data_IF_765772614154
#
_entry.id   IF_765772614154
#
_cell.length_a   1.000
_cell.length_b   1.000
_cell.length_c   1.000
_cell.angle_alpha   90.00
_cell.angle_beta   90.00
_cell.angle_gamma   90.00
#
_symmetry.space_group_name_H-M   'P 1'
#
loop_
_entity.id
_entity.type
_entity.pdbx_description
1 polymer ?
#
# COMPACT_ATOMS: atom_id res chain seq x y z
N UNK A 1 -24.55 24.66 -5.01
CA UNK A 1 -23.04 24.40 -4.60
C UNK A 1 -23.32 22.71 -4.20
N UNK A 2 -23.21 21.71 -4.90
CA UNK A 2 -23.13 20.24 -4.54
C UNK A 2 -22.04 19.74 -3.59
N UNK A 3 -22.79 19.91 -2.27
CA UNK A 3 -22.27 19.97 -1.35
C UNK A 3 -21.81 18.03 -1.17
N UNK A 4 -20.34 17.51 -1.68
CA UNK A 4 -19.99 15.83 -1.98
C UNK A 4 -18.75 15.75 -0.41
N UNK A 5 -19.27 14.76 -0.17
CA UNK A 5 -18.62 13.93 1.45
C UNK A 5 -18.09 12.80 0.78
N UNK A 6 -16.72 12.50 0.93
CA UNK A 6 -16.06 11.69 0.26
C UNK A 6 -16.00 10.57 1.81
N UNK A 7 -15.85 9.56 2.09
CA UNK A 7 -15.85 8.52 3.55
C UNK A 7 -15.39 7.59 2.68
N UNK A 8 -14.39 7.02 3.04
CA UNK A 8 -13.33 5.57 3.19
C UNK A 8 -13.93 4.64 4.64
N UNK A 9 -14.19 3.26 4.53
CA UNK A 9 -14.42 2.71 5.60
C UNK A 9 -13.59 1.15 5.37
N UNK A 10 -12.83 0.95 4.08
CA UNK A 10 -11.90 -0.06 3.94
C UNK A 10 -10.55 0.24 4.68
N UNK A 11 -10.41 -0.38 5.42
CA UNK A 11 -9.00 0.05 6.13
C UNK A 11 -9.03 1.10 7.40
N UNK A 12 -9.12 2.35 6.53
CA UNK A 12 -9.15 3.21 7.83
C UNK A 12 -10.48 3.83 7.50
N UNK A 13 -11.57 4.33 8.20
CA UNK A 13 -12.38 5.33 8.90
C UNK A 13 -11.66 6.81 8.32
N UNK A 14 -11.89 7.63 6.77
CA UNK A 14 -11.78 8.57 7.27
C UNK A 14 -13.29 9.77 6.35
N UNK A 15 -13.18 10.86 6.59
CA UNK A 15 -14.23 11.69 6.12
C UNK A 15 -13.46 12.66 5.54
N UNK A 16 -13.94 13.01 4.09
CA UNK A 16 -13.29 14.51 3.59
C UNK A 16 -14.72 15.15 2.75
N UNK A 17 -14.73 16.03 2.94
CA UNK A 17 -15.71 17.60 2.51
C UNK A 17 -14.86 17.87 1.26
N UNK A 18 -15.68 17.89 0.28
CA UNK A 18 -15.16 19.03 -1.29
C UNK A 18 -14.58 20.21 -0.27
N UNK A 19 -13.12 20.97 -0.87
CA UNK A 19 -12.86 21.77 -0.49
C UNK A 19 -12.04 21.56 1.14
N UNK A 20 -11.85 20.57 1.44
CA UNK A 20 -10.56 20.10 2.68
C UNK A 20 -9.53 19.93 1.72
N UNK A 21 -8.27 20.33 2.61
CA UNK A 21 -6.70 20.11 2.15
C UNK A 21 -6.37 18.73 1.90
N UNK A 22 -7.24 18.42 3.31
CA UNK A 22 -6.94 16.32 3.42
C UNK A 22 -7.85 16.04 4.19
N UNK A 23 -8.13 14.29 3.99
CA UNK A 23 -9.28 13.40 4.34
C UNK A 23 -8.99 13.68 6.49
N UNK A 24 -10.18 14.15 7.12
CA UNK A 24 -10.42 13.96 8.53
C UNK A 24 -10.04 12.18 9.21
N UNK A 25 -9.11 11.82 9.73
CA UNK A 25 -9.02 10.68 9.79
C UNK A 25 -9.47 10.22 11.44
N UNK A 26 -10.48 9.11 11.57
CA UNK A 26 -11.37 9.14 12.37
C UNK A 26 -11.30 8.19 12.93
N UNK A 27 -10.96 7.66 14.43
CA UNK A 27 -10.96 6.76 15.45
C UNK A 27 -11.98 6.03 15.72
N UNK A 28 -12.34 4.85 15.62
CA UNK A 28 -13.03 4.10 16.34
C UNK A 28 -13.11 3.46 17.91
N UNK A 29 -11.60 3.95 18.07
CA UNK A 29 -11.45 3.03 19.03
C UNK A 29 -11.12 4.70 20.71
N UNK A 30 -11.18 3.70 21.89
CA UNK A 30 -11.03 4.64 22.96
C UNK A 30 -12.17 5.73 23.59
N UNK A 31 -12.17 6.58 23.68
CA UNK A 31 -13.22 7.58 24.19
C UNK A 31 -14.36 8.22 23.66
N UNK A 32 -13.98 8.33 21.97
CA UNK A 32 -15.01 8.41 20.88
C UNK A 32 -15.42 7.52 20.45
N UNK A 33 -15.40 6.49 20.44
CA UNK A 33 -15.87 5.33 19.64
C UNK A 33 -17.60 5.64 19.81
N UNK A 34 -17.99 5.73 20.50
CA UNK A 34 -19.67 5.76 20.20
C UNK A 34 -19.94 7.10 19.57
N UNK A 35 -19.23 8.05 19.34
CA UNK A 35 -19.57 9.22 18.80
C UNK A 35 -19.25 9.14 17.48
N UNK A 36 -18.40 8.22 17.05
CA UNK A 36 -17.64 8.05 15.70
C UNK A 36 -18.33 6.61 15.24
N UNK A 37 -19.32 5.51 15.64
CA UNK A 37 -20.27 4.46 15.38
C UNK A 37 -21.35 5.18 15.34
N UNK A 38 -21.88 5.93 15.60
CA UNK A 38 -22.96 6.72 15.20
C UNK A 38 -22.84 7.41 13.83
N UNK A 39 -21.67 8.55 13.62
CA UNK A 39 -21.80 8.85 12.60
C UNK A 39 -21.41 7.89 11.25
N UNK A 40 -20.60 6.39 11.55
CA UNK A 40 -20.28 5.48 10.72
C UNK A 40 -21.62 4.88 10.28
N UNK A 41 -22.93 4.78 10.97
CA UNK A 41 -23.88 3.88 11.00
C UNK A 41 -24.62 4.57 10.56
N UNK A 42 -24.65 6.13 10.82
CA UNK A 42 -26.02 7.08 10.22
C UNK A 42 -25.37 6.98 8.68
N UNK A 43 -23.98 7.19 8.14
CA UNK A 43 -23.62 7.39 6.96
C UNK A 43 -24.25 6.04 5.92
N UNK A 44 -23.72 5.26 6.96
CA UNK A 44 -24.10 3.48 6.11
C UNK A 44 -25.71 3.24 5.75
N UNK A 45 -26.37 3.73 7.02
CA UNK A 45 -27.84 3.62 6.62
C UNK A 45 -28.82 4.98 6.13
N UNK A 46 -27.93 6.26 5.54
CA UNK A 46 -28.31 7.63 5.17
C UNK A 46 -29.55 7.23 4.28
N UNK A 47 -29.89 6.39 3.52
CA UNK A 47 -30.57 6.06 2.74
C UNK A 47 -32.17 6.02 3.48
N UNK A 48 -32.45 5.61 4.31
CA UNK A 48 -33.60 4.92 5.39
C UNK A 48 -34.27 5.97 6.86
N UNK A 49 -32.55 6.17 7.27
CA UNK A 49 -32.66 6.98 8.66
C UNK A 49 -32.27 6.15 9.47
N UNK A 50 -32.33 6.26 10.56
CA UNK A 50 -32.25 5.16 12.38
C UNK A 50 -32.62 5.59 13.17
N UNK A 51 -34.02 4.82 13.63
CA UNK A 51 -34.68 5.55 14.79
C UNK A 51 -34.08 5.54 15.81
N UNK A 52 -34.21 6.38 16.95
CA UNK A 52 -33.68 6.54 18.21
C UNK A 52 -33.06 5.28 19.00
N UNK A 53 -34.61 4.41 18.65
CA UNK A 53 -34.04 2.82 19.51
C UNK A 53 -33.25 2.40 19.26
N UNK A 54 -32.66 2.28 17.76
CA UNK A 54 -31.93 1.40 17.40
C UNK A 54 -30.79 1.71 17.48
N UNK A 55 -30.61 2.94 17.65
CA UNK A 55 -29.02 3.71 17.86
C UNK A 55 -28.80 3.44 19.44
N UNK A 56 -29.91 3.51 20.15
CA UNK A 56 -29.63 3.72 21.91
C UNK A 56 -29.45 1.98 21.67
N UNK A 57 -29.77 0.91 21.19
CA UNK A 57 -29.28 -0.67 21.22
C UNK A 57 -27.96 -0.90 20.30
N UNK A 58 -27.32 0.14 19.29
CA UNK A 58 -26.39 0.16 18.69
C UNK A 58 -25.02 0.61 19.79
N UNK A 59 -25.50 1.22 20.28
CA UNK A 59 -23.95 2.38 21.06
C UNK A 59 -24.25 1.91 22.44
N UNK A 60 -25.70 1.22 23.18
CA UNK A 60 -25.72 0.98 24.48
C UNK A 60 -26.41 -0.97 24.74
N UNK A 61 -25.72 -1.88 23.90
CA UNK A 61 -26.64 -3.22 23.85
C UNK A 61 -26.75 -3.30 25.32
N UNK A 62 -26.34 -3.30 26.37
CA UNK A 62 -25.98 -3.89 27.96
C UNK A 62 -26.52 -2.93 28.83
N UNK A 63 -27.42 -1.46 28.26
CA UNK A 63 -27.43 -0.58 28.84
C UNK A 63 -28.83 -0.20 29.91
N UNK A 64 -28.80 -0.91 31.11
CA UNK A 64 -30.06 -0.59 32.17
C UNK A 64 -29.71 1.22 32.89
N UNK A 65 -29.55 2.09 31.59
CA UNK A 65 -29.48 3.33 32.03
C UNK A 65 -31.11 4.13 32.57
N UNK A 66 -31.13 5.00 33.32
CA UNK A 66 -32.14 5.73 33.59
C UNK A 66 -32.38 6.79 32.48
N UNK A 67 -31.85 7.04 31.40
CA UNK A 67 -32.64 7.85 30.08
C UNK A 67 -31.56 7.66 29.44
N UNK A 68 -31.15 6.52 28.35
CA UNK A 68 -30.34 6.38 27.14
C UNK A 68 -31.18 7.92 25.85
N UNK A 69 -31.72 8.25 26.34
CA UNK A 69 -32.27 9.33 24.75
C UNK A 69 -31.62 10.49 24.95
N UNK A 70 -31.67 10.69 26.30
CA UNK A 70 -30.55 12.48 26.30
C UNK A 70 -29.47 11.97 26.61
N UNK A 71 -28.78 10.87 26.68
CA UNK A 71 -27.42 10.26 26.23
C UNK A 71 -27.43 9.94 24.70
N UNK A 72 -28.22 9.85 24.29
CA UNK A 72 -27.95 9.60 22.97
C UNK A 72 -27.67 11.22 22.50
N UNK A 73 -28.47 12.09 22.11
CA UNK A 73 -28.91 13.23 21.87
C UNK A 73 -27.53 14.55 22.69
N UNK A 74 -27.15 13.81 23.63
CA UNK A 74 -25.76 14.38 24.02
C UNK A 74 -24.35 13.56 23.34
N UNK A 75 -24.55 12.62 22.36
CA UNK A 75 -23.62 12.21 22.12
C UNK A 75 -23.99 12.42 20.37
N UNK A 76 -25.19 13.04 20.17
CA UNK A 76 -25.70 13.88 18.63
C UNK A 76 -24.89 14.86 18.96
N UNK A 77 -24.61 15.64 19.39
CA UNK A 77 -24.31 17.36 19.51
C UNK A 77 -22.43 16.97 19.85
N UNK A 78 -22.35 16.16 20.44
CA UNK A 78 -20.85 16.20 20.70
C UNK A 78 -20.21 15.36 18.97
N UNK A 79 -21.03 14.56 18.20
CA UNK A 79 -20.79 14.38 16.75
C UNK A 79 -20.46 15.60 16.17
N UNK A 80 -21.43 16.43 16.04
CA UNK A 80 -22.00 17.54 15.22
C UNK A 80 -20.80 18.42 15.77
N UNK A 81 -20.35 18.88 16.50
CA UNK A 81 -19.34 19.88 17.38
C UNK A 81 -17.97 19.06 16.90
N UNK A 82 -17.75 17.89 16.94
CA UNK A 82 -16.47 17.39 16.25
C UNK A 82 -16.50 17.40 14.83
N UNK A 83 -17.27 17.12 14.21
CA UNK A 83 -17.49 17.64 12.74
C UNK A 83 -16.87 18.88 12.51
N UNK A 84 -17.62 19.43 12.82
CA UNK A 84 -17.59 21.04 13.24
C UNK A 84 -15.77 21.61 13.64
N UNK A 85 -15.09 20.64 14.76
CA UNK A 85 -13.86 20.95 15.01
C UNK A 85 -12.65 20.46 13.75
N UNK A 86 -13.04 19.51 12.88
CA UNK A 86 -12.41 19.09 12.00
C UNK A 86 -12.85 19.59 10.66
N UNK A 87 -13.63 20.54 10.61
CA UNK A 87 -13.55 21.75 9.41
C UNK A 87 -14.51 21.71 8.45
N UNK A 88 -15.70 20.63 9.35
CA UNK A 88 -16.88 20.26 8.19
C UNK A 88 -17.69 21.78 8.55
N UNK A 89 -17.96 21.78 7.11
CA UNK A 89 -18.60 23.27 6.70
C UNK A 89 -20.26 22.85 7.38
N UNK A 90 -21.19 23.28 7.87
CA UNK A 90 -22.58 23.02 8.36
C UNK A 90 -22.54 21.76 9.16
N UNK A 91 -21.69 21.89 10.12
CA UNK A 91 -21.57 20.27 10.65
C UNK A 91 -22.83 20.12 11.40
N UNK A 92 -24.05 20.95 11.94
CA UNK A 92 -24.44 20.64 12.62
C UNK A 92 -25.59 20.44 12.11
N UNK A 93 -25.83 20.28 10.41
CA UNK A 93 -26.98 19.96 10.08
C UNK A 93 -26.90 18.36 8.81
N UNK A 94 -25.55 17.76 9.11
CA UNK A 94 -25.37 16.58 8.76
C UNK A 94 -25.83 15.90 9.46
N UNK A 95 -26.18 15.88 10.37
CA UNK A 95 -27.18 14.69 11.56
C UNK A 95 -28.52 15.61 12.09
N UNK A 96 -29.41 15.01 11.40
CA UNK A 96 -30.37 15.78 11.16
C UNK A 96 -31.53 14.75 12.39
N UNK A 97 -32.81 15.17 12.94
CA UNK A 97 -33.59 14.18 13.81
C UNK A 97 -34.70 15.00 13.21
N UNK A 98 -36.01 14.18 12.23
CA UNK A 98 -36.99 14.18 11.90
C UNK A 98 -38.07 12.75 12.37
N UNK A 99 -38.77 13.57 12.77
CA UNK A 99 -40.10 12.44 13.16
C UNK A 99 -39.94 10.98 13.54
N UNK A 100 -39.07 11.20 14.50
CA UNK A 100 -38.50 10.09 15.48
C UNK A 100 -36.99 9.36 14.36
N UNK A 101 -36.46 10.06 13.93
CA UNK A 101 -35.13 9.41 13.09
C UNK A 101 -34.18 9.96 13.09
N UNK A 102 -33.07 9.74 13.52
CA UNK A 102 -31.86 10.17 13.01
C UNK A 102 -31.69 10.23 11.53
N UNK A 103 -31.18 11.34 10.86
CA UNK A 103 -30.24 10.74 9.45
C UNK A 103 -29.66 11.88 9.14
N UNK A 104 -28.58 10.95 7.86
CA UNK A 104 -27.56 11.52 7.38
C UNK A 104 -28.14 12.38 6.58
N UNK A 105 -27.62 14.02 6.27
CA UNK A 105 -28.02 14.98 6.01
C UNK A 105 -28.08 14.58 4.52
N UNK A 106 -29.65 14.24 3.90
CA UNK A 106 -29.74 13.59 2.15
C UNK A 106 -29.38 15.02 1.03
N UNK A 107 -29.34 16.02 1.32
CA UNK A 107 -28.95 17.04 0.44
C UNK A 107 -27.36 16.74 0.00
N UNK A 108 -26.40 16.03 1.15
CA UNK A 108 -25.26 16.15 1.08
C UNK A 108 -25.03 14.78 -0.19
N UNK A 109 -24.17 14.98 -0.93
CA UNK A 109 -23.94 13.85 -1.75
C UNK A 109 -22.60 12.90 -1.38
N UNK A 110 -22.58 11.92 -0.63
CA UNK A 110 -22.24 11.37 -0.26
C UNK A 110 -21.77 9.81 -0.39
N UNK A 111 -20.35 9.85 -0.57
CA UNK A 111 -19.79 8.77 -1.75
C UNK A 111 -18.78 7.81 -0.73
N UNK A 112 -19.04 6.47 -0.75
CA UNK A 112 -18.47 5.56 0.12
C UNK A 112 -17.25 4.55 -0.88
N UNK A 113 -16.60 4.63 -0.59
CA UNK A 113 -15.45 3.64 -1.31
C UNK A 113 -16.20 1.84 -1.12
N UNK A 114 -16.48 1.77 0.04
CA UNK A 114 -17.42 0.70 0.11
C UNK A 114 -18.37 0.03 -1.44
N UNK A 115 -19.54 1.07 -1.47
CA UNK A 115 -19.91 0.97 -2.84
C UNK A 115 -19.23 0.93 -4.16
N UNK A 116 -18.31 1.88 -4.16
CA UNK A 116 -17.61 1.75 -5.20
C UNK A 116 -16.64 0.71 -5.44
N UNK A 117 -15.92 0.11 -4.47
CA UNK A 117 -15.61 -1.56 -4.46
C UNK A 117 -16.51 -2.55 -5.17
N UNK A 118 -17.32 -2.51 -4.43
CA UNK A 118 -18.91 -2.93 -4.58
C UNK A 118 -19.16 -3.50 -5.70
N UNK A 119 -19.40 -2.03 -6.82
CA UNK A 119 -20.16 -1.61 -8.08
C UNK A 119 -18.69 -2.51 -9.14
N UNK A 120 -17.41 -1.97 -8.62
CA UNK A 120 -16.41 -2.31 -9.42
C UNK A 120 -16.04 -4.24 -9.65
N UNK A 121 -16.39 -4.96 -8.22
CA UNK A 121 -15.93 -5.91 -8.13
C UNK A 121 -17.28 -6.81 -8.73
N UNK A 122 -17.93 -6.31 -8.95
CA UNK A 122 -19.21 -7.35 -9.73
C UNK A 122 -18.97 -6.87 -10.90
N UNK A 123 -18.60 -5.75 -11.76
CA UNK A 123 -18.75 -5.65 -12.80
C UNK A 123 -16.97 -6.71 -13.24
N UNK A 124 -16.15 -6.59 -12.35
CA UNK A 124 -15.06 -7.46 -12.70
C UNK A 124 -15.52 -8.43 -13.30
N UNK A 125 -16.70 -9.41 -11.94
CA UNK A 125 -16.95 -11.09 -11.35
C UNK A 125 -17.55 -11.20 -12.83
N UNK A 126 -18.78 -10.33 -13.39
CA UNK A 126 -19.38 -10.41 -14.55
C UNK A 126 -18.95 -10.19 -15.79
N UNK A 127 -18.09 -9.21 -15.79
CA UNK A 127 -17.70 -9.22 -17.53
C UNK A 127 -17.17 -10.20 -18.18
N UNK A 128 -17.73 -10.63 -19.46
CA UNK A 128 -16.88 -11.70 -20.08
C UNK A 128 -15.55 -11.18 -20.99
N UNK A 129 -15.35 -9.79 -21.23
CA UNK A 129 -14.19 -9.60 -21.76
C UNK A 129 -13.01 -9.78 -21.03
N UNK A 130 -12.06 -10.25 -20.97
CA UNK A 130 -11.21 -10.75 -20.33
C UNK A 130 -10.15 -9.54 -19.98
N UNK A 131 -9.61 -8.29 -20.69
CA UNK A 131 -9.14 -7.53 -20.49
C UNK A 131 -9.99 -6.37 -19.21
N UNK A 132 -11.23 -5.87 -19.93
CA UNK A 132 -11.99 -5.08 -19.19
C UNK A 132 -12.36 -5.52 -17.68
N UNK A 133 -12.56 -6.67 -17.80
CA UNK A 133 -12.54 -7.56 -16.20
C UNK A 133 -11.09 -7.10 -15.67
N UNK A 134 -10.37 -7.60 -16.06
CA UNK A 134 -8.96 -7.15 -15.46
C UNK A 134 -8.91 -5.77 -14.77
N UNK A 135 -9.04 -4.63 -15.92
CA UNK A 135 -8.80 -3.43 -15.38
C UNK A 135 -9.71 -2.99 -14.24
N UNK A 136 -11.29 -3.47 -14.53
CA UNK A 136 -12.29 -3.43 -12.71
C UNK A 136 -11.74 -3.83 -12.34
N UNK A 137 -11.23 -5.29 -12.00
CA UNK A 137 -10.45 -6.03 -10.77
C UNK A 137 -9.40 -5.50 -9.93
N UNK A 138 -8.68 -4.80 -11.23
CA UNK A 138 -7.26 -4.54 -10.40
C UNK A 138 -7.86 -2.84 -9.86
N UNK A 139 -8.92 -2.28 -10.47
CA UNK A 139 -9.66 -0.88 -9.31
C UNK A 139 -9.84 -1.04 -8.20
N UNK A 140 -10.82 -2.11 -7.93
CA UNK A 140 -11.37 -2.34 -7.19
C UNK A 140 -10.33 -3.08 -5.95
N UNK A 141 -9.51 -3.81 -6.30
CA UNK A 141 -8.33 -4.25 -5.31
C UNK A 141 -7.73 -3.58 -4.46
N UNK A 142 -7.69 -2.35 -5.90
CA UNK A 142 -6.55 -1.02 -5.22
C UNK A 142 -7.83 -0.12 -4.16
N UNK A 143 -8.54 0.04 -3.54
CA UNK A 143 -10.09 0.24 -3.17
C UNK A 143 -9.72 -0.28 -1.85
N UNK A 144 -9.87 -1.66 -1.90
CA UNK A 144 -9.84 -2.80 -0.61
C UNK A 144 -8.65 -2.27 0.10
N UNK A 145 -8.29 -1.14 1.00
CA UNK A 145 -6.83 -1.10 1.63
C UNK A 145 -7.13 -1.67 2.99
N UNK A 146 -8.21 -2.33 3.76
CA UNK A 146 -7.78 -3.45 4.34
C UNK A 146 -9.43 -3.57 4.80
N UNK A 147 -9.69 -4.53 6.05
CA UNK A 147 -10.95 -5.37 6.42
C UNK A 147 -11.61 -4.00 7.07
N UNK A 148 -13.11 -4.17 6.99
CA UNK A 148 -14.27 -3.30 6.84
C UNK A 148 -14.31 -2.62 8.30
N UNK A 149 -13.78 -1.16 8.65
CA UNK A 149 -13.70 -0.28 9.52
C UNK A 149 -13.07 -1.09 10.98
N UNK A 150 -11.45 -1.82 10.67
CA UNK A 150 -10.97 -2.45 11.35
C UNK A 150 -11.04 -2.66 13.20
N UNK A 151 -11.46 -1.19 13.32
CA UNK A 151 -11.28 -0.92 14.74
C UNK A 151 -12.65 -1.09 15.19
N UNK A 152 -13.92 -1.66 14.33
CA UNK A 152 -14.97 -2.14 15.18
C UNK A 152 -15.25 -3.25 14.31
N UNK A 153 -14.51 -4.13 14.26
CA UNK A 153 -14.35 -5.27 13.20
C UNK A 153 -15.40 -6.52 14.69
N UNK A 154 -14.92 -6.47 15.90
CA UNK A 154 -15.50 -7.14 16.91
C UNK A 154 -17.30 -6.55 17.07
N UNK A 155 -17.88 -5.55 16.73
CA UNK A 155 -19.48 -5.06 17.16
C UNK A 155 -19.99 -5.90 16.19
N UNK A 156 -21.12 -6.15 17.08
CA UNK A 156 -22.13 -6.92 16.06
C UNK A 156 -22.83 -6.66 15.14
N UNK A 157 -22.88 -4.95 14.54
CA UNK A 157 -23.47 -4.64 13.32
C UNK A 157 -22.15 -4.95 12.15
N UNK A 158 -21.12 -4.34 12.93
CA UNK A 158 -19.92 -4.76 11.52
C UNK A 158 -19.25 -6.29 11.03
N UNK A 159 -19.52 -6.99 11.86
CA UNK A 159 -19.06 -8.86 11.50
C UNK A 159 -19.49 -9.14 10.48
N UNK A 160 -20.56 -8.64 9.80
CA UNK A 160 -21.47 -9.07 8.42
C UNK A 160 -21.26 -8.87 7.48
N UNK A 161 -20.56 -7.38 7.92
CA UNK A 161 -20.54 -6.79 6.59
C UNK A 161 -19.10 -6.65 6.43
N UNK A 162 -17.68 -6.76 7.59
CA UNK A 162 -16.71 -7.20 7.56
C UNK A 162 -16.48 -8.48 6.67
N UNK A 163 -16.97 -9.27 6.87
CA UNK A 163 -17.31 -10.74 6.12
C UNK A 163 -17.51 -10.88 4.86
N UNK A 164 -18.74 -10.31 4.44
CA UNK A 164 -18.86 -9.91 3.62
C UNK A 164 -17.83 -9.21 2.24
N UNK A 165 -16.99 -8.11 2.68
CA UNK A 165 -16.60 -7.28 2.16
C UNK A 165 -15.24 -8.03 1.80
N UNK A 166 -14.90 -8.79 3.00
CA UNK A 166 -13.26 -9.81 3.12
C UNK A 166 -13.34 -10.60 1.88
N UNK A 167 -15.19 -11.51 2.01
CA UNK A 167 -15.18 -12.64 1.14
C UNK A 167 -15.38 -12.32 -0.40
N UNK A 168 -15.59 -10.77 -0.56
CA UNK A 168 -16.12 -10.34 -1.95
C UNK A 168 -14.99 -9.91 -2.49
N UNK A 169 -13.46 -9.54 -1.88
CA UNK A 169 -12.10 -9.12 -2.12
C UNK A 169 -11.37 -10.46 -2.55
N UNK A 170 -11.46 -11.16 -1.65
CA UNK A 170 -10.54 -12.29 -1.66
C UNK A 170 -11.42 -13.33 -2.97
N UNK A 171 -12.59 -12.97 -3.01
CA UNK A 171 -13.25 -13.91 -4.30
C UNK A 171 -12.45 -12.96 -5.44
N UNK A 172 -12.58 -11.32 -5.67
CA UNK A 172 -12.18 -10.71 -6.85
C UNK A 172 -10.62 -11.05 -6.66
N UNK A 173 -9.71 -11.22 -6.01
CA UNK A 173 -8.38 -11.55 -6.15
C UNK A 173 -8.29 -12.39 -6.85
N UNK A 174 -8.57 -13.88 -6.39
CA UNK A 174 -9.23 -15.06 -7.20
C UNK A 174 -8.86 -15.10 -8.60
N UNK A 175 -9.98 -14.61 -9.18
CA UNK A 175 -10.60 -14.12 -10.65
C UNK A 175 -9.85 -13.32 -11.00
N UNK A 176 -9.28 -12.47 -10.72
CA UNK A 176 -8.38 -11.61 -11.14
C UNK A 176 -7.42 -11.60 -11.35
N UNK A 177 -5.93 -13.00 -10.50
CA UNK A 177 -5.17 -13.23 -10.33
C UNK A 177 -4.95 -14.33 -11.72
N UNK A 178 -6.06 -15.21 -11.81
CA UNK A 178 -6.07 -16.24 -13.02
C UNK A 178 -6.09 -15.70 -14.06
N UNK A 179 -6.99 -14.46 -14.42
CA UNK A 179 -6.95 -13.37 -15.44
C UNK A 179 -4.86 -12.81 -15.75
N UNK A 180 -4.52 -12.58 -14.67
CA UNK A 180 -3.30 -11.87 -14.76
C UNK A 180 -2.46 -12.90 -15.13
N UNK A 181 -2.38 -14.00 -14.73
CA UNK A 181 -1.55 -15.72 -14.67
C UNK A 181 -1.89 -15.59 -16.34
N UNK A 182 -2.87 -15.78 -17.22
CA UNK A 182 -2.92 -16.05 -18.51
C UNK A 182 -2.78 -14.72 -19.37
N UNK A 183 -2.25 -13.39 -18.87
CA UNK A 183 -2.04 -12.30 -19.54
C UNK A 183 -0.31 -12.47 -19.51
N UNK A 184 0.12 -13.38 -18.40
CA UNK A 184 1.26 -13.20 -18.14
C UNK A 184 1.72 -11.67 -17.72
N UNK A 185 1.14 -11.12 -16.93
CA UNK A 185 1.41 -9.79 -15.74
C UNK A 185 1.64 -10.16 -14.25
N UNK A 186 3.53 -10.88 -14.57
CA UNK A 186 3.45 -11.68 -13.47
C UNK A 186 3.49 -11.12 -12.23
N UNK A 187 4.24 -9.29 -12.03
CA UNK A 187 4.43 -8.74 -11.04
C UNK A 187 3.14 -8.12 -10.57
N UNK A 188 2.59 -8.17 -11.27
CA UNK A 188 0.87 -7.83 -10.22
C UNK A 188 0.13 -8.77 -9.96
N UNK A 189 0.30 -9.77 -10.20
CA UNK A 189 -0.33 -11.18 -9.93
C UNK A 189 0.64 -10.86 -8.40
N UNK A 190 1.85 -11.37 -8.40
CA UNK A 190 2.98 -11.54 -7.12
C UNK A 190 2.45 -10.10 -6.11
N UNK A 191 2.22 -9.43 -6.02
CA UNK A 191 1.87 -7.99 -5.66
C UNK A 191 0.65 -8.52 -5.43
N UNK A 192 -0.86 -8.70 -5.51
CA UNK A 192 -2.19 -9.35 -5.27
C UNK A 192 -1.84 -10.56 -4.36
N UNK A 193 -1.02 -11.44 -4.43
CA UNK A 193 -1.18 -12.76 -3.83
C UNK A 193 -0.11 -12.46 -2.75
N UNK A 194 0.78 -11.69 -2.56
CA UNK A 194 1.53 -11.50 -1.27
C UNK A 194 0.88 -10.58 -0.20
N UNK A 195 -0.55 -9.61 -0.90
CA UNK A 195 -0.82 -9.19 0.27
C UNK A 195 -2.28 -9.98 0.45
N UNK A 196 -2.91 -10.47 -0.08
CA UNK A 196 -4.07 -11.38 0.47
C UNK A 196 -3.38 -12.47 1.51
N UNK A 197 -2.34 -13.28 1.07
CA UNK A 197 -1.42 -13.75 2.20
C UNK A 197 -1.17 -13.20 3.72
N UNK A 198 -0.67 -11.83 3.08
CA UNK A 198 -0.88 -10.85 4.34
C UNK A 198 -2.08 -10.61 5.40
N UNK A 199 -3.06 -10.64 4.12
CA UNK A 199 -4.22 -10.31 5.02
C UNK A 199 -5.23 -11.48 5.95
N UNK A 200 -4.97 -12.93 4.99
CA UNK A 200 -5.27 -14.19 5.66
C UNK A 200 -4.57 -15.23 4.98
N UNK A 201 -3.55 -15.65 5.80
CA UNK A 201 -2.46 -16.70 5.60
C UNK A 201 -3.11 -18.39 5.44
N UNK A 202 -4.39 -18.45 6.22
CA UNK A 202 -5.33 -19.16 5.48
C UNK A 202 -5.88 -20.04 3.88
N UNK A 203 -5.34 -18.47 3.32
CA UNK A 203 -5.94 -18.74 1.58
C UNK A 203 -5.33 -19.29 0.65
N UNK A 204 -4.45 -20.71 0.82
CA UNK A 204 -3.40 -21.32 0.38
C UNK A 204 -3.43 -21.17 -1.07
N UNK A 205 -4.26 -21.13 -1.77
CA UNK A 205 -4.66 -21.08 -3.18
C UNK A 205 -3.62 -19.88 -3.46
N UNK A 206 -3.83 -18.58 -2.74
CA UNK A 206 -2.63 -17.83 -3.23
C UNK A 206 -1.09 -17.96 -2.97
N UNK A 207 -0.62 -18.71 -2.45
CA UNK A 207 0.52 -18.98 -2.14
C UNK A 207 1.09 -20.13 -3.43
N UNK A 208 0.00 -21.11 -3.98
CA UNK A 208 0.42 -21.97 -4.95
C UNK A 208 0.41 -20.64 -5.61
N UNK A 209 -0.51 -19.58 -6.07
CA UNK A 209 -0.36 -18.81 -7.61
C UNK A 209 1.00 -18.22 -7.31
N UNK A 210 1.10 -17.43 -6.18
CA UNK A 210 2.40 -16.44 -5.81
C UNK A 210 3.63 -17.71 -6.46
N UNK A 211 3.82 -19.23 -5.77
CA UNK A 211 5.29 -19.82 -6.19
C UNK A 211 4.72 -20.04 -7.53
N UNK A 212 3.74 -20.12 -8.46
CA UNK A 212 3.27 -20.15 -10.07
C UNK A 212 4.35 -19.06 -10.50
N UNK A 213 3.60 -17.69 -10.30
CA UNK A 213 3.91 -16.21 -10.83
C UNK A 213 5.85 -16.43 -10.74
N UNK A 214 6.27 -17.09 -9.50
CA UNK A 214 7.73 -16.61 -8.97
C UNK A 214 8.29 -17.76 -9.80
N UNK A 215 7.95 -19.43 -10.20
CA UNK A 215 8.65 -20.09 -11.09
C UNK A 215 8.69 -19.40 -12.60
N UNK A 216 7.54 -18.84 -12.60
CA UNK A 216 7.76 -18.27 -14.62
C UNK A 216 8.22 -16.87 -14.56
N UNK A 217 8.81 -16.27 -13.77
CA UNK A 217 9.66 -15.30 -13.31
C UNK A 217 10.76 -15.64 -13.31
N UNK A 218 11.58 -17.06 -13.53
CA UNK A 218 13.20 -17.43 -13.22
C UNK A 218 13.06 -17.49 -11.81
N UNK A 219 12.17 -17.26 -10.81
CA UNK A 219 12.80 -16.87 -9.53
C UNK A 219 12.55 -18.15 -9.12
N UNK A 220 12.56 -19.68 -9.05
CA UNK A 220 12.39 -20.86 -8.17
C UNK A 220 12.85 -20.53 -6.74
N UNK A 221 14.06 -19.92 -6.12
CA UNK A 221 14.35 -20.11 -5.25
C UNK A 221 13.66 -19.05 -4.44
N UNK A 222 12.64 -18.33 -4.70
CA UNK A 222 11.69 -17.59 -4.27
C UNK A 222 10.58 -18.15 -3.88
N UNK A 223 9.98 -19.08 -4.62
CA UNK A 223 9.47 -19.90 -4.72
C UNK A 223 9.24 -21.30 -3.51
N UNK A 224 10.38 -21.82 -3.37
CA UNK A 224 10.94 -22.33 -2.31
C UNK A 224 11.07 -21.78 -0.90
N UNK A 225 11.79 -20.60 -0.91
CA UNK A 225 11.70 -20.10 0.52
C UNK A 225 10.32 -19.53 1.00
N UNK A 226 9.53 -19.24 0.12
CA UNK A 226 7.78 -19.10 -0.08
C UNK A 226 7.49 -20.30 0.69
N UNK A 227 7.51 -21.42 -0.22
CA UNK A 227 6.85 -22.88 0.56
C UNK A 227 7.65 -23.06 2.05
N UNK A 228 8.95 -23.09 2.13
CA UNK A 228 9.58 -23.48 3.33
C UNK A 228 8.40 -22.09 4.59
N UNK A 229 8.25 -20.85 4.23
CA UNK A 229 8.01 -19.95 5.26
C UNK A 229 6.28 -20.49 5.07
N UNK A 230 5.33 -20.90 4.13
CA UNK A 230 3.81 -20.99 4.75
C UNK A 230 4.35 -22.71 5.41
N UNK A 231 4.93 -23.64 5.44
CA UNK A 231 4.67 -24.54 5.75
C UNK A 231 5.31 -24.64 6.91
N UNK A 232 5.99 -23.71 7.77
CA UNK A 232 6.43 -23.67 9.04
C UNK A 232 5.25 -23.11 9.69
N UNK A 233 4.54 -22.01 9.11
CA UNK A 233 3.20 -21.03 9.61
C UNK A 233 1.96 -22.55 10.25
N UNK A 234 1.81 -23.02 8.85
CA UNK A 234 1.23 -24.00 8.76
C UNK A 234 1.11 -25.22 9.92
N UNK A 235 2.27 -25.76 9.76
CA UNK A 235 2.81 -26.53 11.53
C UNK A 235 2.61 -25.59 12.58
N UNK A 236 3.04 -23.94 12.81
CA UNK A 236 3.13 -23.60 14.09
C UNK A 236 1.49 -23.34 14.46
N UNK A 237 0.82 -22.57 13.29
CA UNK A 237 -0.76 -22.41 13.60
C UNK A 237 -1.55 -23.29 13.85
N UNK A 238 -1.98 -24.09 12.63
CA UNK A 238 -2.86 -25.09 12.50
C UNK A 238 -2.39 -26.65 12.52
N UNK A 239 -1.17 -26.83 13.47
CA UNK A 239 -0.66 -27.93 13.29
C UNK A 239 -0.89 -29.25 11.87
N UNK A 240 -1.09 -28.86 10.69
CA UNK A 240 -1.31 -28.83 9.86
C UNK A 240 -0.67 -28.92 8.93
N UNK A 241 0.06 -29.89 7.66
CA UNK A 241 0.70 -29.90 6.50
C UNK A 241 -0.47 -29.09 5.61
N UNK A 242 0.77 -28.55 4.64
CA UNK A 242 0.31 -27.67 3.40
C UNK A 242 -0.40 -28.68 2.11
N UNK A 243 -1.35 -28.38 1.67
CA UNK A 243 -1.81 -28.93 0.54
C UNK A 243 -0.92 -29.84 -0.37
N UNK A 244 -1.19 -30.48 -1.11
CA UNK A 244 -1.06 -31.48 -1.88
C UNK A 244 -0.53 -30.56 -3.63
N UNK A 245 -1.19 -29.84 -3.83
CA UNK A 245 -1.08 -28.42 -4.57
C UNK A 245 0.11 -27.30 -4.20
N UNK A 246 0.68 -27.07 -2.98
CA UNK A 246 1.91 -26.79 -2.44
C UNK A 246 2.81 -27.31 -2.86
N UNK A 247 2.96 -28.68 -2.57
CA UNK A 247 4.06 -29.64 -2.60
C UNK A 247 3.97 -30.18 -3.64
N UNK A 248 3.01 -29.38 -4.97
CA UNK A 248 3.22 -30.00 -6.61
C UNK A 248 4.29 -28.70 -6.87
N UNK A 249 3.36 -27.95 -6.54
CA UNK A 249 4.69 -26.19 -7.23
C UNK A 249 6.10 -26.48 -5.93
N UNK A 250 6.16 -26.97 -5.19
CA UNK A 250 7.76 -27.05 -4.57
C UNK A 250 8.39 -28.13 -6.02
N UNK A 251 7.84 -28.90 -6.22
CA UNK A 251 8.17 -29.62 -7.28
C UNK A 251 8.69 -29.15 -8.48
N UNK A 252 7.77 -28.10 -8.74
CA UNK A 252 8.28 -27.63 -9.96
C UNK A 252 8.90 -26.92 -9.92
N UNK A 253 9.13 -26.09 -8.68
CA UNK A 253 10.09 -24.97 -8.24
C UNK A 253 11.84 -25.81 -8.17
N UNK A 254 11.27 -26.79 -7.95
CA UNK A 254 12.84 -27.90 -7.44
C UNK A 254 13.41 -28.34 -9.14
N UNK A 255 12.56 -28.82 -9.81
CA UNK A 255 13.00 -29.06 -11.47
C UNK A 255 13.36 -27.54 -12.10
N UNK A 256 12.61 -26.65 -11.69
CA UNK A 256 12.67 -25.32 -12.46
C UNK A 256 14.22 -24.71 -11.83
N UNK A 257 14.88 -24.98 -10.57
CA UNK A 257 16.32 -24.47 -10.24
C UNK A 257 16.98 -26.04 -10.66
N UNK A 258 17.24 -26.95 -10.80
CA UNK A 258 18.10 -28.34 -10.70
C UNK A 258 17.26 -28.81 -11.56
N UNK A 259 16.22 -28.89 -12.87
CA UNK A 259 16.30 -29.94 -13.83
C UNK A 259 15.79 -29.49 -15.21
N UNK A 260 16.49 -28.34 -15.80
CA UNK A 260 16.45 -28.09 -17.06
C UNK A 260 17.33 -26.87 -17.03
N UNK A 261 18.28 -26.90 -17.82
CA UNK A 261 18.94 -25.47 -18.42
C UNK A 261 17.67 -24.56 -19.18
N UNK A 262 18.13 -23.64 -19.10
CA UNK A 262 17.24 -22.37 -19.58
C UNK A 262 17.85 -21.87 -21.13
N UNK A 263 17.03 -22.12 -22.02
CA UNK A 263 17.62 -21.90 -23.57
C UNK A 263 17.83 -20.40 -23.82
N UNK A 264 19.11 -20.06 -24.79
CA UNK A 264 19.17 -18.67 -24.84
C UNK A 264 18.43 -17.89 -25.40
N UNK A 265 16.77 -18.39 -26.13
CA UNK A 265 15.88 -17.60 -26.58
C UNK A 265 14.61 -16.90 -25.21
N UNK A 266 14.77 -17.64 -24.03
CA UNK A 266 14.31 -17.85 -22.75
C UNK A 266 15.22 -16.70 -22.05
N UNK A 267 16.55 -16.88 -21.78
CA UNK A 267 17.91 -16.06 -21.46
C UNK A 267 17.31 -14.42 -22.15
N UNK A 268 17.11 -14.89 -23.60
CA UNK A 268 17.18 -13.46 -23.79
C UNK A 268 16.09 -12.77 -23.50
N UNK A 269 14.85 -13.29 -23.63
CA UNK A 269 13.54 -12.64 -23.50
C UNK A 269 13.28 -12.35 -22.40
N UNK A 270 13.83 -12.79 -20.90
CA UNK A 270 13.60 -12.25 -19.89
C UNK A 270 14.90 -10.79 -19.89
N UNK A 271 15.83 -11.28 -20.47
CA UNK A 271 16.44 -9.89 -20.34
C UNK A 271 16.04 -8.75 -20.72
N UNK A 272 15.26 -8.50 -22.05
CA UNK A 272 14.73 -7.84 -22.36
C UNK A 272 13.34 -7.63 -22.30
N UNK A 273 13.15 -7.74 -21.27
CA UNK A 273 11.83 -7.56 -20.52
C UNK A 273 11.81 -6.82 -19.39
N UNK A 274 12.94 -7.23 -18.70
CA UNK A 274 13.67 -6.11 -18.05
C UNK A 274 13.58 -4.81 -17.97
N UNK A 275 13.35 -4.06 -16.98
CA UNK A 275 12.89 -2.27 -16.84
C UNK A 275 13.62 -1.52 -18.03
N UNK A 276 12.61 -1.46 -18.86
CA UNK A 276 12.56 -0.18 -20.03
C UNK A 276 11.86 0.39 -19.80
N UNK A 277 12.02 1.09 -18.76
CA UNK A 277 11.64 2.82 -17.88
C UNK A 277 13.16 3.61 -18.35
N UNK A 278 12.88 4.46 -19.34
CA UNK A 278 14.03 5.55 -19.85
C UNK A 278 14.43 6.44 -18.34
N UNK A 279 16.10 6.16 -17.98
CA UNK A 279 16.43 6.84 -16.80
C UNK A 279 17.03 6.01 -16.17
N UNK A 280 17.31 6.97 -15.07
CA UNK A 280 18.09 6.21 -13.48
C UNK A 280 17.59 4.90 -13.02
N UNK A 281 18.45 3.95 -12.45
CA UNK A 281 17.09 2.65 -12.06
C UNK A 281 16.94 2.46 -10.62
N UNK A 282 15.65 2.80 -10.58
CA UNK A 282 14.99 2.99 -9.08
C UNK A 282 14.69 1.75 -8.50
N UNK A 283 15.41 1.02 -7.37
CA UNK A 283 15.37 -0.11 -6.82
C UNK A 283 15.05 0.40 -5.20
N UNK A 284 14.51 -1.11 -4.78
CA UNK A 284 13.74 -1.21 -3.21
C UNK A 284 15.43 -1.74 -2.93
N UNK A 285 15.02 -1.25 -1.20
CA UNK A 285 16.45 -1.26 -0.54
C UNK A 285 17.26 -2.62 -0.58
N UNK A 286 16.73 -3.49 -0.46
CA UNK A 286 17.52 -5.16 -0.51
C UNK A 286 17.81 -5.15 -2.21
N UNK A 287 17.62 -5.16 -3.20
CA UNK A 287 18.16 -4.76 -4.62
C UNK A 287 19.24 -3.85 -4.38
N UNK A 288 18.98 -2.57 -4.05
CA UNK A 288 19.80 -1.80 -3.80
C UNK A 288 21.19 -2.10 -3.10
N UNK A 289 21.23 -3.03 -2.26
CA UNK A 289 22.60 -3.66 -1.23
C UNK A 289 23.24 -4.50 -2.19
N UNK A 290 22.48 -5.27 -2.43
CA UNK A 290 23.02 -6.20 -3.97
C UNK A 290 24.12 -5.60 -4.88
N UNK A 291 23.38 -4.63 -5.43
CA UNK A 291 24.18 -4.19 -6.31
C UNK A 291 25.23 -3.17 -5.67
N UNK A 292 25.47 -2.41 -4.37
CA UNK A 292 25.94 -2.14 -3.85
C UNK A 292 27.56 -3.27 -3.93
N UNK A 293 27.07 -4.55 -3.10
CA UNK A 293 28.02 -5.91 -2.78
C UNK A 293 28.21 -6.46 -4.36
N UNK A 294 28.07 -6.09 -5.08
CA UNK A 294 28.32 -6.41 -6.66
C UNK A 294 29.47 -5.29 -6.86
N UNK A 295 28.99 -4.17 -6.72
CA UNK A 295 29.74 -3.10 -7.25
C UNK A 295 31.09 -3.01 -6.61
N UNK A 296 31.11 -2.72 -4.87
CA UNK A 296 32.47 -3.13 -4.84
C UNK A 296 33.38 -4.33 -4.93
N UNK A 297 32.55 -5.62 -5.13
CA UNK A 297 33.90 -7.37 -5.63
C UNK A 297 34.41 -6.81 -7.17
N UNK A 298 33.37 -6.06 -8.16
CA UNK A 298 33.81 -4.98 -8.80
C UNK A 298 35.37 -4.15 -9.12
N UNK A 299 35.33 -3.44 -8.42
CA UNK A 299 36.13 -2.01 -7.62
C UNK A 299 37.46 -3.41 -7.67
N UNK A 300 37.43 -4.52 -7.24
CA UNK A 300 38.53 -5.02 -6.19
C UNK A 300 39.16 -5.62 -7.65
N UNK A 301 38.45 -6.06 -8.85
CA UNK A 301 38.91 -6.56 -9.91
C UNK A 301 39.13 -5.78 -10.99
N UNK A 302 38.69 -4.85 -10.99
CA UNK A 302 39.14 -4.22 -12.43
C UNK A 302 39.58 -2.58 -11.82
N UNK A 303 39.87 -2.30 -10.98
CA UNK A 303 39.76 -1.17 -10.39
C UNK A 303 39.19 0.00 -10.82
N UNK A 304 37.65 -0.11 -11.28
CA UNK A 304 37.08 1.06 -11.50
C UNK A 304 36.56 1.59 -10.17
N UNK A 305 36.92 3.21 -10.20
CA UNK A 305 35.93 3.78 -9.03
C UNK A 305 34.82 3.46 -8.85
N UNK A 306 33.90 3.85 -7.31
CA UNK A 306 32.54 4.04 -7.76
C UNK A 306 32.11 5.29 -6.57
N UNK A 307 31.22 5.76 -6.40
CA UNK A 307 30.44 6.57 -5.08
C UNK A 307 29.14 6.25 -4.47
N UNK A 308 29.29 6.04 -3.67
CA UNK A 308 28.37 5.96 -3.10
C UNK A 308 27.58 7.11 -2.55
N UNK A 309 26.87 8.33 -3.04
CA UNK A 309 25.32 9.56 -2.58
C UNK A 309 24.75 9.47 -2.21
N UNK A 310 24.61 10.25 -0.55
CA UNK A 310 23.62 10.09 0.36
C UNK A 310 23.03 11.69 0.19
N UNK A 311 21.57 11.82 -0.46
CA UNK A 311 21.33 12.89 -0.78
C UNK A 311 20.13 13.07 0.73
N UNK A 312 20.32 14.23 1.33
CA UNK A 312 18.98 14.29 2.86
C UNK A 312 18.84 15.83 2.41
N UNK A 313 17.27 15.11 2.96
CA UNK A 313 16.24 16.47 3.11
C UNK A 313 16.66 17.28 4.17
N UNK A 314 16.90 18.76 4.04
CA UNK A 314 16.76 19.15 5.47
C UNK A 314 15.50 19.59 5.66
N UNK A 315 15.28 19.00 6.85
CA UNK A 315 13.68 18.72 7.58
C UNK A 315 13.43 19.57 8.31
N UNK A 316 13.87 20.69 8.52
CA UNK A 316 13.78 22.08 9.75
C UNK A 316 12.34 22.72 9.06
N UNK A 317 11.95 22.83 7.69
CA UNK A 317 11.05 23.78 7.73
C UNK A 317 9.84 23.15 6.65
N UNK A 318 9.88 21.94 6.52
CA UNK A 318 8.76 21.09 5.82
C UNK A 318 7.74 20.51 6.80
N UNK A 319 6.62 21.01 6.35
CA UNK A 319 5.30 20.18 7.15
C UNK A 319 5.51 18.62 6.28
N UNK A 320 4.73 17.31 6.88
CA UNK A 320 4.52 16.37 6.44
C UNK A 320 4.23 16.29 5.04
N UNK A 321 3.10 17.28 4.58
CA UNK A 321 2.72 16.67 2.89
C UNK A 321 3.89 17.52 1.82
N UNK A 322 4.89 18.35 2.74
CA UNK A 322 5.65 19.30 1.23
C UNK A 322 6.43 18.50 1.31
N UNK A 323 7.21 17.29 2.96
CA UNK A 323 8.33 16.42 2.59
C UNK A 323 8.00 15.64 1.27
N UNK A 324 6.60 15.38 1.82
CA UNK A 324 6.12 14.22 0.61
C UNK A 324 6.36 14.71 -0.33
N UNK A 325 5.99 15.86 -1.28
CA UNK A 325 6.04 16.35 -2.26
C UNK A 325 7.38 16.62 -3.02
N UNK A 326 8.31 17.19 -2.16
CA UNK A 326 9.92 17.35 -2.26
C UNK A 326 10.75 16.03 -2.60
N UNK A 327 10.38 15.01 -1.54
CA UNK A 327 10.52 14.02 -1.95
C UNK A 327 10.57 13.05 -3.87
N UNK A 328 8.74 13.48 -3.73
CA UNK A 328 8.53 13.23 -5.08
C UNK A 328 9.08 13.61 -6.16
N UNK A 329 9.25 14.95 -6.19
CA UNK A 329 10.34 15.92 -6.77
C UNK A 329 11.81 15.52 -7.82
N UNK A 330 12.23 15.24 -6.06
CA UNK A 330 13.69 14.86 -6.47
C UNK A 330 13.97 13.34 -7.08
N UNK A 331 13.14 12.72 -6.59
CA UNK A 331 12.77 10.92 -7.27
C UNK A 331 13.08 11.00 -8.73
N UNK A 332 11.44 11.75 -9.01
CA UNK A 332 11.62 12.21 -10.81
C UNK A 332 12.90 12.70 -11.39
N UNK A 333 13.22 13.63 -10.46
CA UNK A 333 14.83 14.48 -10.66
C UNK A 333 15.23 13.65 -11.30
N UNK A 334 15.81 12.65 -10.24
CA UNK A 334 17.13 11.93 -10.09
C UNK A 334 16.49 10.60 -11.12
N UNK A 335 15.74 10.32 -11.81
CA UNK A 335 15.60 9.33 -12.64
C UNK A 335 15.47 9.39 -14.11
N UNK A 336 15.13 11.17 -14.22
CA UNK A 336 15.52 11.87 -15.49
C UNK A 336 16.82 12.20 -15.49
N UNK A 337 17.91 12.24 -14.25
CA UNK A 337 19.30 13.46 -15.16
C UNK A 337 20.00 12.54 -14.81
N UNK A 338 19.97 10.91 -13.97
CA UNK A 338 20.67 10.10 -13.74
C UNK A 338 21.13 9.37 -14.91
N UNK A 339 22.22 8.08 -15.23
CA UNK A 339 22.03 7.23 -16.24
C UNK A 339 21.60 6.42 -15.83
N UNK A 340 21.16 5.49 -16.91
CA UNK A 340 20.29 4.05 -16.64
C UNK A 340 21.42 3.25 -16.07
N UNK A 341 22.78 3.07 -15.69
CA UNK A 341 23.26 2.57 -15.18
C UNK A 341 23.36 3.07 -13.72
N UNK A 342 23.43 3.87 -13.26
CA UNK A 342 23.26 4.63 -12.09
C UNK A 342 22.17 4.25 -11.05
N UNK A 343 22.30 3.27 -10.61
CA UNK A 343 20.90 3.20 -9.66
C UNK A 343 20.87 3.59 -8.18
N UNK A 344 19.44 3.57 -7.94
CA UNK A 344 19.25 4.63 -6.38
C UNK A 344 17.75 4.10 -6.25
N UNK A 345 17.66 4.41 -4.25
CA UNK A 345 16.74 3.97 -3.91
C UNK A 345 16.31 5.00 -2.77
N UNK A 346 15.43 5.26 -2.34
CA UNK A 346 15.08 5.94 -1.13
C UNK A 346 14.94 5.03 0.16
N UNK A 347 15.39 6.01 1.06
CA UNK A 347 16.02 5.22 2.23
C UNK A 347 15.13 6.22 3.30
N UNK A 348 14.25 5.64 4.26
CA UNK A 348 13.62 6.44 5.40
C UNK A 348 12.58 7.72 4.52
N UNK A 349 12.28 8.94 5.44
CA UNK A 349 11.20 9.24 5.10
C UNK A 349 11.73 10.88 4.04
N UNK A 350 13.18 10.88 4.43
CA UNK A 350 14.40 12.07 3.77
C UNK A 350 15.35 11.87 3.27
N UNK A 351 15.93 10.68 2.77
CA UNK A 351 16.81 10.18 2.02
C UNK A 351 16.56 10.11 0.78
N UNK A 352 17.66 10.08 -0.38
CA UNK A 352 18.04 9.01 -1.11
C UNK A 352 19.54 8.55 -1.31
N UNK A 353 19.94 7.76 -1.32
CA UNK A 353 21.04 6.87 -1.78
C UNK A 353 21.00 6.58 -3.13
N UNK A 354 22.49 6.87 -3.68
CA UNK A 354 22.50 7.07 -5.47
C UNK A 354 24.04 6.24 -5.09
N UNK A 355 24.14 5.26 -6.12
CA UNK A 355 25.48 4.68 -6.30
C UNK A 355 25.48 5.23 -8.18
N UNK A 356 27.30 5.52 -7.98
CA UNK A 356 27.77 6.17 -9.08
C UNK A 356 28.43 5.38 -9.57
N UNK A 357 28.66 4.28 -10.24
CA UNK A 357 29.91 3.05 -11.11
C UNK A 357 30.69 4.58 -12.16
N UNK A 358 32.14 4.60 -12.03
CA UNK A 358 33.25 4.77 -12.71
C UNK A 358 32.92 6.59 -12.07
N UNK A 359 32.32 7.08 -10.98
CA UNK A 359 32.41 8.53 -10.47
C UNK A 359 33.75 8.12 -9.62
N UNK A 360 34.54 9.24 -9.39
CA UNK A 360 35.39 9.78 -8.92
C UNK A 360 34.95 10.55 -6.94
N UNK A 361 35.83 10.70 -6.13
CA UNK A 361 35.31 11.64 -5.26
C UNK A 361 34.62 12.40 -5.51
N UNK A 362 35.58 13.81 -6.08
CA UNK A 362 35.21 15.04 -6.78
C UNK A 362 34.11 14.69 -7.50
N UNK A 363 33.77 14.11 -8.70
CA UNK A 363 32.72 13.74 -9.90
C UNK A 363 31.52 13.37 -8.74
N UNK A 364 31.29 12.89 -7.40
CA UNK A 364 30.02 12.67 -7.05
C UNK A 364 29.03 13.58 -6.27
N UNK A 365 30.03 14.50 -6.19
CA UNK A 365 29.64 15.79 -5.64
C UNK A 365 28.76 16.45 -6.64
N UNK A 366 29.33 16.77 -7.88
CA UNK A 366 29.80 17.80 -9.11
C UNK A 366 28.01 17.12 -9.93
N UNK A 367 28.03 15.55 -9.33
CA UNK A 367 26.39 14.99 -10.60
C UNK A 367 25.54 15.19 -9.61
N UNK A 368 25.51 15.03 -8.09
CA UNK A 368 24.42 15.69 -7.62
C UNK A 368 24.01 16.95 -6.91
N UNK A 369 25.32 18.11 -7.12
CA UNK A 369 25.13 19.51 -7.53
C UNK A 369 24.10 19.95 -8.69
N UNK A 370 24.65 19.29 -9.97
CA UNK A 370 23.55 19.31 -11.05
C UNK A 370 22.20 18.81 -10.67
N UNK A 371 22.13 17.11 -10.32
CA UNK A 371 20.85 17.10 -10.06
C UNK A 371 19.87 18.08 -9.77
N UNK A 372 20.65 18.65 -7.93
CA UNK A 372 19.77 19.30 -7.07
C UNK A 372 19.46 21.01 -8.14
N UNK A 373 20.33 21.31 -8.97
CA UNK A 373 20.30 22.63 -9.54
C UNK A 373 18.81 22.32 -10.82
N UNK A 374 18.74 21.14 -10.97
CA UNK A 374 17.90 20.70 -12.12
C UNK A 374 16.63 20.69 -11.37
N UNK A 375 16.44 20.12 -10.16
CA UNK A 375 15.42 20.13 -9.49
C UNK A 375 14.34 21.19 -9.86
N UNK A 376 15.27 22.36 -8.65
CA UNK A 376 14.87 23.49 -9.00
C UNK A 376 14.52 24.34 -10.19
N UNK A 377 15.05 24.12 -11.08
CA UNK A 377 14.66 24.84 -12.29
C UNK A 377 12.97 24.17 -12.64
N UNK A 378 13.16 22.85 -12.62
CA UNK A 378 11.96 22.06 -13.15
C UNK A 378 10.69 22.08 -12.07
N UNK A 379 11.11 22.69 -10.54
CA UNK A 379 9.88 22.84 -9.86
C UNK A 379 10.67 24.22 -8.88
N UNK A 380 10.73 25.33 -10.07
CA UNK A 380 11.15 26.50 -8.98
C UNK A 380 9.92 27.38 -7.91
N UNK A 381 9.10 26.76 -7.68
CA UNK A 381 8.40 26.63 -6.55
C UNK A 381 8.91 25.71 -5.48
N UNK A 382 9.94 24.99 -5.62
CA UNK A 382 10.36 24.00 -4.14
C UNK A 382 11.21 24.78 -3.49
N UNK A 383 11.26 24.89 -2.45
CA UNK A 383 12.10 25.46 -0.98
C UNK A 383 12.93 24.48 -0.59
N UNK A 384 13.16 23.63 -1.00
CA UNK A 384 13.47 21.94 -0.68
C UNK A 384 15.10 22.53 -0.24
N UNK A 385 15.99 22.57 0.60
CA UNK A 385 17.18 22.40 0.23
C UNK A 385 17.64 20.75 0.70
N UNK A 386 18.72 20.20 -0.23
CA UNK A 386 19.21 19.16 0.10
C UNK A 386 20.76 18.98 0.32
N UNK A 387 20.97 18.30 1.59
CA UNK A 387 22.49 18.14 1.59
C UNK A 387 22.92 16.71 1.29
N UNK A 388 24.46 16.61 0.56
CA UNK A 388 24.96 15.53 -0.26
C UNK A 388 25.97 15.62 0.99
N UNK A 389 26.21 13.87 0.93
CA UNK A 389 26.86 13.55 1.28
C UNK A 389 27.42 12.22 0.25
N UNK A 390 29.12 12.54 0.28
CA UNK A 390 29.53 11.20 -0.73
C UNK A 390 30.27 10.22 0.73
N UNK A 391 30.00 9.24 0.36
CA UNK A 391 30.85 7.82 1.08
C UNK A 391 31.71 7.46 -0.02
N UNK A 392 32.88 6.96 0.51
CA UNK A 392 33.95 6.47 -0.07
C UNK A 392 33.66 4.43 0.17
N UNK A 393 33.42 3.49 -0.94
CA UNK A 393 33.28 2.50 -1.09
C UNK A 393 34.31 1.53 -0.22
N UNK A 394 35.88 2.14 -0.94
CA UNK A 394 36.58 1.30 -0.32
C UNK A 394 36.71 1.34 1.21
N UNK A 395 36.29 2.66 1.92
CA UNK A 395 36.39 2.65 3.50
C UNK A 395 35.25 1.90 3.82
N UNK A 396 33.91 1.49 3.28
CA UNK A 396 33.24 0.72 3.83
C UNK A 396 32.78 -0.46 3.78
N UNK A 397 33.64 -0.98 2.72
CA UNK A 397 34.11 -2.42 2.25
C UNK A 397 35.44 -2.85 3.79
N UNK A 398 36.47 -2.08 3.75
CA UNK A 398 37.14 -2.03 4.66
C UNK A 398 36.72 -2.67 6.16
N UNK A 399 35.93 -1.93 6.51
CA UNK A 399 35.01 -1.78 7.64
C UNK A 399 34.52 -3.33 7.89
N UNK A 400 33.31 -3.35 6.82
CA UNK A 400 32.81 -5.05 7.15
C UNK A 400 33.94 -5.97 6.85
N UNK A 401 34.72 -5.85 6.11
CA UNK A 401 35.93 -7.02 6.51
C UNK A 401 35.94 -7.33 7.83
N UNK A 402 36.33 -6.33 8.83
CA UNK A 402 36.81 -5.85 10.26
C UNK A 402 35.56 -6.71 11.02
N UNK A 403 34.45 -6.31 10.48
CA UNK A 403 33.12 -6.23 11.28
C UNK A 403 32.77 -8.56 11.64
N UNK A 404 33.35 -9.31 10.36
CA UNK A 404 33.23 -10.83 10.09
C UNK A 404 34.13 -11.23 10.80
N UNK A 405 34.75 -10.30 11.94
CA UNK A 405 35.75 -11.37 12.47
C UNK A 405 35.42 -11.05 14.05
N UNK A 406 34.74 -10.68 14.24
CA UNK A 406 33.98 -10.50 15.85
C UNK A 406 32.82 -11.28 15.71
#
# INVERSE_FOLDING_TARGET
MNHVIRTTMLGKFTLMQEGMNAPAVVSLAGRSRRLWTLVAYLILQRARGVSTQELIDLLWPDAEGSNPASTLQNNVSRSRNSLAEMGFEQAKTLIRYENGYYKWAPEWETHLDIEDFESLAKRALECREQQQALEWGLKAIELYTGDFLPEAATEFWCINLNAYYRSLYIRLCRETVQGLFRAGRLPEMERICSRVIELDPAAEEFSVYLMRALIRNHSPQKALDHYEYIWQLYRETYGAAPSEALDAEKAAAVEALYGKDVEDDEIRDFLLKGNQEPGAFCCDNGTFREIISLQVRSMQRQKIDAQLTILRLNSQEADQEKRAIYMKQMETTLQKSLRSGDPFTRVGANQFWVLLPGASNENGKIVMDRVISRMHKDYPRTEAGFRVRVLDLEELNSRMAVGKNL
#
